data_IF_774002134855
#
_entry.id   IF_774002134855
#
_cell.length_a   1.000
_cell.length_b   1.000
_cell.length_c   1.000
_cell.angle_alpha   90.00
_cell.angle_beta   90.00
_cell.angle_gamma   90.00
#
_symmetry.space_group_name_H-M   'P 1'
#
loop_
_entity.id
_entity.type
_entity.pdbx_description
1 polymer ?
#
# COMPACT_ATOMS: atom_id res chain seq x y z
N UNK A 1 4.29 10.37 -42.33
CA UNK A 1 2.70 9.73 -41.15
C UNK A 1 3.55 8.74 -40.33
N UNK A 2 4.47 7.75 -40.77
CA UNK A 2 5.08 6.66 -39.75
C UNK A 2 5.69 7.39 -38.57
N UNK A 3 6.01 8.34 -38.90
CA UNK A 3 6.86 8.50 -37.57
C UNK A 3 6.01 9.43 -36.24
N UNK A 4 4.16 9.62 -36.76
CA UNK A 4 3.24 10.36 -36.15
C UNK A 4 2.81 8.88 -35.19
N UNK A 5 3.15 7.92 -36.33
CA UNK A 5 2.56 6.56 -35.59
C UNK A 5 3.74 5.15 -34.56
N UNK A 6 4.89 5.93 -34.96
CA UNK A 6 5.62 5.48 -33.69
C UNK A 6 5.71 6.05 -32.43
N UNK A 7 5.39 7.54 -32.63
CA UNK A 7 5.60 8.25 -31.12
C UNK A 7 4.26 7.52 -30.64
N UNK A 8 3.23 7.06 -30.89
CA UNK A 8 2.10 6.32 -30.39
C UNK A 8 1.73 5.02 -29.43
N UNK A 9 2.96 4.80 -30.46
CA UNK A 9 3.31 3.01 -30.20
C UNK A 9 4.02 2.80 -28.61
N UNK A 10 5.26 3.84 -28.32
CA UNK A 10 6.08 3.49 -26.98
C UNK A 10 5.14 3.84 -25.57
N UNK A 11 4.34 5.04 -25.77
CA UNK A 11 3.26 4.77 -24.94
C UNK A 11 2.62 3.89 -24.51
N UNK A 12 1.66 3.18 -25.20
CA UNK A 12 0.47 2.54 -24.99
C UNK A 12 1.20 1.02 -24.82
N UNK A 13 2.15 0.63 -25.30
CA UNK A 13 3.06 -0.76 -24.93
C UNK A 13 3.45 -0.58 -23.81
N UNK A 14 3.98 0.22 -23.30
CA UNK A 14 4.85 0.57 -21.75
C UNK A 14 3.57 0.48 -20.94
N UNK A 15 1.97 0.77 -20.90
CA UNK A 15 1.16 0.87 -19.82
C UNK A 15 0.94 -0.37 -18.99
N UNK A 16 1.02 -1.55 -19.66
CA UNK A 16 1.24 -2.35 -18.32
C UNK A 16 2.78 -2.49 -18.07
N UNK A 17 3.55 -2.33 -18.18
CA UNK A 17 4.88 -1.62 -17.99
C UNK A 17 4.44 -1.14 -16.31
N UNK A 18 3.97 0.29 -16.90
CA UNK A 18 3.16 1.26 -15.92
C UNK A 18 2.32 0.68 -14.42
N UNK A 19 1.59 -0.12 -15.17
CA UNK A 19 0.77 -0.71 -14.44
C UNK A 19 1.38 -1.90 -13.05
N UNK A 20 2.50 -2.76 -13.74
CA UNK A 20 3.74 -3.39 -12.83
C UNK A 20 4.68 -2.11 -11.90
N UNK A 21 4.71 -1.47 -11.97
CA UNK A 21 5.82 -0.55 -11.82
C UNK A 21 4.34 -0.04 -9.81
N UNK A 22 3.32 0.69 -10.55
CA UNK A 22 2.26 0.91 -9.40
C UNK A 22 2.44 -0.25 -8.73
N UNK A 23 1.64 -1.25 -9.01
CA UNK A 23 1.79 -2.62 -8.57
C UNK A 23 3.22 -2.46 -7.36
N UNK A 24 4.29 -2.83 -7.87
CA UNK A 24 5.57 -3.27 -7.24
C UNK A 24 5.50 -1.71 -5.90
N UNK A 25 5.07 -0.78 -6.34
CA UNK A 25 5.39 0.08 -5.23
C UNK A 25 3.92 0.04 -4.46
N UNK A 26 2.65 -0.26 -4.51
CA UNK A 26 2.08 -0.78 -3.41
C UNK A 26 2.04 -1.97 -3.03
N UNK A 27 2.84 -3.12 -3.71
CA UNK A 27 3.00 -4.35 -3.09
C UNK A 27 4.76 -4.03 -1.73
N UNK A 28 5.41 -2.81 -2.14
CA UNK A 28 6.33 -2.03 -1.11
C UNK A 28 6.59 -1.57 -0.45
N UNK A 29 5.22 -0.80 -0.85
CA UNK A 29 4.87 -0.01 0.70
C UNK A 29 4.08 -0.58 1.60
N UNK A 30 2.47 -1.35 1.49
CA UNK A 30 1.81 -1.88 1.86
C UNK A 30 2.68 -3.40 2.61
N UNK A 31 3.45 -3.77 1.60
CA UNK A 31 4.06 -5.09 2.70
C UNK A 31 5.82 -5.56 3.02
N UNK A 32 6.27 -4.89 2.40
CA UNK A 32 8.00 -5.33 2.13
C UNK A 32 8.39 -4.23 3.69
N UNK A 33 7.63 -3.01 3.07
CA UNK A 33 8.24 -1.77 4.30
C UNK A 33 7.83 -2.31 5.90
N UNK A 34 6.55 -2.65 5.71
CA UNK A 34 5.60 -3.17 7.10
C UNK A 34 6.65 -4.34 7.60
N UNK A 35 6.58 -5.35 6.93
CA UNK A 35 7.78 -6.36 7.23
C UNK A 35 8.87 -5.82 7.92
N UNK A 36 9.66 -5.33 6.98
CA UNK A 36 11.34 -4.20 7.15
C UNK A 36 10.97 -3.78 8.96
N UNK A 37 9.92 -2.97 9.37
CA UNK A 37 9.70 -2.24 10.40
C UNK A 37 9.06 -3.06 11.38
N UNK A 38 8.55 -3.66 11.27
CA UNK A 38 7.53 -4.33 12.38
C UNK A 38 7.43 -5.65 12.78
N UNK A 39 7.92 -6.74 11.31
CA UNK A 39 7.92 -8.51 11.66
C UNK A 39 9.57 -8.09 11.86
N UNK A 40 10.27 -7.54 12.38
CA UNK A 40 11.37 -8.05 13.19
C UNK A 40 11.21 -8.81 14.40
N UNK A 41 12.61 -9.91 14.70
CA UNK A 41 12.91 -10.79 15.53
C UNK A 41 11.99 -10.08 16.94
N UNK A 42 12.76 -8.40 17.07
CA UNK A 42 12.19 -8.67 18.54
C UNK A 42 10.53 -8.10 18.98
N UNK A 43 9.98 -8.19 17.46
CA UNK A 43 8.54 -7.80 18.18
C UNK A 43 7.10 -8.87 17.95
N UNK A 44 8.33 -10.41 18.29
CA UNK A 44 7.82 -11.55 18.21
C UNK A 44 6.30 -12.04 17.62
N UNK A 45 5.45 -10.70 17.11
CA UNK A 45 4.39 -10.68 16.49
C UNK A 45 4.45 -10.60 15.30
N UNK A 46 4.23 -11.80 14.64
CA UNK A 46 3.78 -11.64 12.67
C UNK A 46 2.30 -11.28 12.90
N UNK A 47 1.47 -10.67 11.90
CA UNK A 47 0.14 -9.96 11.59
C UNK A 47 -0.16 -9.63 10.46
N UNK A 48 -1.34 -10.39 9.93
CA UNK A 48 -1.52 -10.75 8.58
C UNK A 48 -1.40 -9.06 7.95
N UNK A 49 -0.42 -9.07 6.93
CA UNK A 49 -0.40 -7.42 6.31
C UNK A 49 -1.67 -7.39 5.02
N UNK A 50 -2.45 -8.08 4.92
CA UNK A 50 -3.48 -7.79 3.90
C UNK A 50 -4.33 -8.69 4.08
N UNK A 51 -5.80 -7.95 4.33
CA UNK A 51 -7.00 -8.92 4.25
C UNK A 51 -7.76 -9.58 2.66
N UNK A 52 -8.40 -10.40 2.61
CA UNK A 52 -8.37 -11.12 1.22
C UNK A 52 -9.45 -10.25 0.67
N UNK A 53 -9.93 -8.93 0.97
CA UNK A 53 -10.94 -8.44 0.41
C UNK A 53 -10.36 -7.07 -0.30
N UNK A 54 -8.99 -7.15 0.05
CA UNK A 54 -8.01 -5.75 -0.84
C UNK A 54 -6.83 -6.16 -1.97
N UNK A 55 -7.55 -7.46 -2.21
CA UNK A 55 -6.74 -8.40 -3.44
C UNK A 55 -6.70 -7.81 -4.31
N UNK A 56 -8.15 -7.57 -4.57
CA UNK A 56 -8.99 -6.73 -6.04
C UNK A 56 -8.23 -4.94 -6.05
N UNK A 57 -8.14 -3.98 -5.18
CA UNK A 57 -6.99 -3.18 -4.84
C UNK A 57 -5.78 -3.04 -5.77
N UNK A 58 -5.27 -4.33 -6.05
CA UNK A 58 -3.57 -3.98 -6.30
C UNK A 58 -3.88 -4.13 -7.98
N UNK A 59 -5.07 -4.21 -8.67
CA UNK A 59 -5.66 -4.86 -9.96
C UNK A 59 -5.97 -3.51 -10.29
N UNK A 60 -6.70 -2.70 -9.74
CA UNK A 60 -7.14 -1.70 -10.44
C UNK A 60 -6.82 -0.77 -11.14
N UNK A 61 -5.14 -0.42 -10.82
CA UNK A 61 -4.25 0.14 -12.50
C UNK A 61 -4.03 -0.53 -13.43
N UNK A 62 -4.07 -2.03 -13.85
CA UNK A 62 -4.58 -2.69 -14.39
C UNK A 62 -5.59 -2.44 -15.44
N UNK A 63 -6.75 -2.50 -14.34
CA UNK A 63 -8.30 -2.21 -15.16
C UNK A 63 -8.03 -0.39 -15.80
N UNK A 64 -8.07 0.57 -15.34
CA UNK A 64 -7.76 1.97 -15.16
C UNK A 64 -7.13 1.99 -16.72
N UNK A 65 -5.59 1.03 -16.65
CA UNK A 65 -5.10 1.44 -18.29
C UNK A 65 -5.87 0.25 -19.41
N UNK A 66 -6.52 -0.49 -19.01
CA UNK A 66 -7.21 -1.29 -20.29
C UNK A 66 -8.45 0.06 -20.31
N UNK A 67 -9.00 0.32 -19.85
CA UNK A 67 -9.78 1.78 -20.49
C UNK A 67 -9.29 2.41 -20.95
N UNK A 68 -8.34 3.44 -20.44
CA UNK A 68 -7.43 4.42 -21.22
C UNK A 68 -7.12 3.88 -22.30
N UNK A 69 -6.15 2.59 -22.45
CA UNK A 69 -6.15 1.95 -23.81
C UNK A 69 -7.42 1.93 -24.91
N UNK A 70 -8.54 1.62 -24.26
CA UNK A 70 -9.75 1.30 -25.51
C UNK A 70 -10.14 3.09 -25.81
N UNK A 71 -10.29 3.57 -24.46
CA UNK A 71 -10.38 5.05 -25.50
C UNK A 71 -9.60 5.42 -26.23
N UNK A 72 -8.11 5.07 -26.10
CA UNK A 72 -7.45 5.80 -27.03
C UNK A 72 -7.42 5.50 -28.42
N UNK A 73 -7.71 3.97 -28.44
CA UNK A 73 -7.68 3.44 -29.82
C UNK A 73 -9.12 3.97 -30.22
N UNK A 74 -10.30 4.02 -29.47
CA UNK A 74 -11.55 4.81 -30.40
C UNK A 74 -11.24 6.13 -30.97
N UNK A 75 -10.95 6.91 -29.98
CA UNK A 75 -10.16 8.36 -30.07
C UNK A 75 -9.66 8.23 -31.47
N UNK A 76 -8.30 7.52 -31.98
CA UNK A 76 -7.55 7.37 -33.08
C UNK A 76 -8.98 6.86 -34.33
N UNK A 77 -9.43 6.28 -33.66
CA UNK A 77 -10.38 5.76 -35.50
C UNK A 77 -11.16 6.31 -35.84
N UNK A 78 -11.51 8.06 -34.94
CA UNK A 78 -12.21 9.21 -35.49
C UNK A 78 -11.20 9.96 -36.25
N UNK A 79 -9.41 9.59 -36.15
CA UNK A 79 -8.81 11.33 -36.47
C UNK A 79 -8.87 10.92 -38.40
N UNK A 80 -9.19 10.39 -38.89
CA UNK A 80 -8.70 9.72 -39.96
C UNK A 80 -10.08 9.40 -40.25
N UNK A 81 -10.49 10.56 -41.93
CA UNK A 81 -11.67 10.35 -42.54
C UNK A 81 -11.26 8.76 -43.36
N UNK A 82 -12.75 7.95 -43.40
CA UNK A 82 -12.75 7.13 -44.41
C UNK A 82 -12.53 7.03 -45.90
N UNK A 83 -12.37 8.39 -46.43
CA UNK A 83 -12.07 8.75 -47.88
C UNK A 83 -10.49 8.79 -47.97
N UNK A 84 -9.54 8.72 -46.96
CA UNK A 84 -8.73 9.22 -46.89
C UNK A 84 -7.46 7.83 -47.50
N UNK A 85 -6.60 7.75 -48.78
CA UNK A 85 -5.63 7.28 -48.76
C UNK A 85 -4.80 6.62 -48.25
N UNK A 86 -5.26 5.46 -47.51
CA UNK A 86 -4.21 4.73 -46.33
C UNK A 86 -4.89 4.22 -44.85
N UNK A 87 -6.38 4.82 -45.16
CA UNK A 87 -7.82 4.66 -43.73
C UNK A 87 -7.03 3.17 -43.32
N UNK A 88 -7.27 2.32 -44.25
CA UNK A 88 -6.98 0.78 -43.80
C UNK A 88 -5.94 0.47 -43.10
N UNK A 89 -4.35 0.64 -43.54
CA UNK A 89 -3.45 0.46 -43.29
C UNK A 89 -3.39 1.16 -42.24
N UNK A 90 -3.79 2.53 -41.81
CA UNK A 90 -3.52 2.95 -40.41
C UNK A 90 -4.96 2.03 -39.46
N UNK A 91 -6.09 1.82 -39.82
CA UNK A 91 -6.94 1.24 -38.75
C UNK A 91 -6.27 -0.18 -38.25
N UNK A 92 -5.75 -1.09 -39.48
CA UNK A 92 -4.79 -2.10 -39.23
C UNK A 92 -3.47 -1.79 -38.32
N UNK A 93 -2.70 -0.91 -38.50
CA UNK A 93 -2.18 -1.08 -37.56
C UNK A 93 -2.32 -0.18 -36.38
N UNK A 94 -3.42 0.48 -35.57
CA UNK A 94 -3.91 0.92 -34.48
C UNK A 94 -4.22 -0.34 -34.05
N UNK A 95 -5.12 -1.16 -34.55
CA UNK A 95 -5.69 -2.38 -33.57
C UNK A 95 -4.47 -3.29 -33.08
N UNK A 96 -2.85 -3.95 -34.36
CA UNK A 96 -2.46 -4.44 -33.79
C UNK A 96 -1.25 -3.84 -32.70
N UNK A 97 -1.56 -2.71 -32.59
CA UNK A 97 -0.87 -1.73 -31.35
C UNK A 97 -2.10 -1.92 -29.69
N UNK A 98 -3.31 -2.17 -30.10
CA UNK A 98 -3.94 -2.00 -29.14
C UNK A 98 -4.07 -3.11 -29.00
N UNK A 99 -3.98 -4.66 -29.59
CA UNK A 99 -4.03 -5.63 -29.02
C UNK A 99 -2.67 -6.01 -28.58
N UNK A 100 -1.80 -6.10 -28.72
CA UNK A 100 -0.34 -5.79 -28.55
C UNK A 100 0.25 -5.19 -26.71
N UNK A 101 -0.75 -4.33 -26.64
CA UNK A 101 -0.82 -3.35 -25.24
C UNK A 101 -2.37 -3.99 -24.09
N UNK A 102 -2.80 -4.38 -24.95
CA UNK A 102 -4.09 -5.57 -23.82
C UNK A 102 -2.97 -6.81 -23.79
N UNK A 103 -2.23 -7.24 -24.46
CA UNK A 103 -1.37 -8.52 -24.11
C UNK A 103 -0.26 -8.03 -23.26
N UNK A 104 0.36 -6.75 -23.45
CA UNK A 104 1.48 -6.70 -22.57
C UNK A 104 0.53 -6.37 -21.45
N UNK A 105 -0.54 -5.92 -20.69
CA UNK A 105 -1.21 -5.52 -19.55
C UNK A 105 -1.29 -6.87 -19.16
N UNK A 106 -1.94 -7.98 -19.67
CA UNK A 106 -2.46 -9.33 -19.56
C UNK A 106 -1.20 -9.96 -18.91
N UNK A 107 0.09 -10.16 -19.65
CA UNK A 107 1.69 -10.79 -18.68
C UNK A 107 1.81 -10.12 -17.64
N UNK A 108 2.00 -8.75 -17.58
CA UNK A 108 2.37 -8.45 -15.82
C UNK A 108 1.20 -8.57 -14.95
N UNK A 109 -0.36 -8.83 -15.34
CA UNK A 109 -1.38 -9.00 -14.54
C UNK A 109 -0.33 -10.34 -13.59
N UNK A 110 0.05 -11.50 -15.22
CA UNK A 110 0.06 -12.63 -14.65
C UNK A 110 1.28 -12.81 -13.84
N UNK A 111 2.16 -12.18 -14.24
CA UNK A 111 3.59 -11.76 -13.43
C UNK A 111 2.98 -11.53 -11.59
N UNK A 112 2.48 -10.28 -11.93
CA UNK A 112 2.00 -9.82 -10.52
C UNK A 112 1.13 -10.67 -9.74
N UNK A 113 0.39 -11.41 -10.75
CA UNK A 113 -0.56 -12.80 -10.03
C UNK A 113 0.64 -13.46 -9.00
N UNK A 114 1.14 -14.11 -9.90
CA UNK A 114 2.44 -14.72 -9.05
C UNK A 114 3.27 -14.69 -8.19
N UNK A 115 3.72 -13.01 -8.28
CA UNK A 115 3.73 -12.54 -6.75
C UNK A 115 2.95 -12.91 -5.43
N UNK A 116 1.68 -12.45 -5.97
CA UNK A 116 0.33 -12.44 -4.89
C UNK A 116 0.14 -13.45 -4.11
N UNK A 117 0.24 -15.01 -5.18
CA UNK A 117 0.05 -16.00 -4.39
C UNK A 117 0.91 -16.49 -3.15
N UNK A 118 1.89 -15.97 -3.01
CA UNK A 118 2.97 -16.22 -1.97
C UNK A 118 2.72 -15.07 -0.89
N UNK A 119 1.77 -14.38 -0.81
CA UNK A 119 0.58 -13.65 0.39
C UNK A 119 -0.25 -14.65 1.06
N UNK A 120 -0.01 -14.58 2.72
CA UNK A 120 -0.94 -15.18 3.30
C UNK A 120 -1.87 -13.66 3.31
N UNK A 121 -3.15 -13.96 3.01
CA UNK A 121 -4.11 -13.25 3.06
C UNK A 121 -4.94 -13.85 4.28
N UNK A 122 -5.74 -12.84 5.10
CA UNK A 122 -6.31 -13.06 6.59
C UNK A 122 -7.37 -13.15 6.43
N UNK A 123 -8.32 -14.34 6.77
CA UNK A 123 -9.50 -14.64 7.00
C UNK A 123 -10.21 -13.76 7.96
N UNK A 124 -11.90 -13.46 8.01
CA UNK A 124 -12.23 -12.94 9.54
C UNK A 124 -11.94 -13.52 10.83
N UNK A 125 -12.00 -15.18 10.46
CA UNK A 125 -11.65 -15.70 11.62
C UNK A 125 -10.24 -15.28 13.12
N UNK A 126 -9.49 -15.56 11.79
CA UNK A 126 -7.85 -15.18 12.57
C UNK A 126 -8.01 -13.81 12.41
N UNK A 127 -8.62 -12.32 11.91
CA UNK A 127 -8.66 -11.55 12.65
C UNK A 127 -9.21 -11.15 13.95
N UNK A 128 -10.21 -11.58 14.23
CA UNK A 128 -11.05 -12.01 15.45
C UNK A 128 -9.83 -12.28 16.28
N UNK A 129 -9.83 -13.76 16.41
CA UNK A 129 -8.58 -14.36 17.02
C UNK A 129 -7.56 -13.44 17.89
N UNK A 130 -6.86 -12.90 16.78
CA UNK A 130 -5.98 -11.58 16.85
C UNK A 130 -6.52 -10.57 17.41
N UNK A 131 -7.37 -9.93 17.13
CA UNK A 131 -7.51 -8.57 17.83
C UNK A 131 -7.72 -9.63 19.55
N UNK A 132 -8.89 -10.45 20.10
CA UNK A 132 -8.66 -11.06 21.01
C UNK A 132 -7.49 -11.03 21.71
N UNK A 133 -6.66 -11.34 21.43
CA UNK A 133 -5.33 -12.43 21.98
C UNK A 133 -4.42 -10.73 21.97
N UNK A 134 -4.57 -9.38 21.28
CA UNK A 134 -4.00 -8.39 21.54
C UNK A 134 -4.85 -7.62 22.58
N UNK A 135 -5.92 -7.62 23.31
CA UNK A 135 -7.26 -6.95 23.84
C UNK A 135 -6.43 -7.94 25.40
N UNK A 136 -6.14 -9.48 25.39
CA UNK A 136 -5.37 -10.04 26.41
C UNK A 136 -4.38 -8.69 27.26
N UNK A 137 -3.63 -8.80 26.67
CA UNK A 137 -2.27 -8.35 27.16
C UNK A 137 -2.12 -7.09 27.30
N UNK A 138 -3.21 -6.13 27.07
CA UNK A 138 -2.95 -4.39 27.53
C UNK A 138 -3.35 -4.52 29.22
N UNK A 139 -3.39 -5.22 29.65
CA UNK A 139 -3.83 -5.20 30.89
C UNK A 139 -2.48 -4.35 31.90
N UNK A 140 -1.59 -5.05 31.66
CA UNK A 140 -0.20 -4.86 31.85
C UNK A 140 0.60 -3.17 31.55
N UNK A 141 0.36 -2.45 30.48
CA UNK A 141 1.31 -1.58 29.52
C UNK A 141 0.46 -0.35 29.72
N UNK A 142 0.94 0.38 30.27
CA UNK A 142 1.22 2.04 29.66
C UNK A 142 1.08 2.61 28.61
N UNK A 143 0.19 3.61 27.90
CA UNK A 143 0.74 4.35 27.10
C UNK A 143 1.89 5.24 26.82
N UNK A 144 2.95 4.78 26.17
CA UNK A 144 4.22 5.30 26.60
C UNK A 144 4.48 6.27 25.15
N UNK A 145 5.16 7.62 26.21
CA UNK A 145 5.46 8.73 25.28
C UNK A 145 6.63 8.22 24.34
N UNK A 146 6.67 8.99 23.46
CA UNK A 146 8.26 9.21 22.85
C UNK A 146 8.98 10.38 23.04
N UNK A 147 9.78 9.81 23.81
CA UNK A 147 11.07 10.85 23.56
C UNK A 147 11.28 11.53 22.52
N UNK A 148 10.93 11.93 21.50
CA UNK A 148 11.46 12.11 19.57
C UNK A 148 11.97 13.53 19.77
N UNK A 149 11.81 14.14 21.00
CA UNK A 149 12.35 16.09 21.19
C UNK A 149 13.96 15.63 20.95
N UNK A 150 14.73 14.14 21.12
CA UNK A 150 15.93 14.27 20.46
C UNK A 150 16.51 13.70 19.48
N UNK A 151 15.54 13.67 18.41
CA UNK A 151 15.59 13.41 16.87
C UNK A 151 15.94 14.33 16.19
N UNK A 152 17.12 15.19 15.69
CA UNK A 152 17.21 15.96 14.86
C UNK A 152 16.13 16.35 13.62
N UNK A 153 15.31 15.77 13.70
CA UNK A 153 14.42 15.69 12.50
C UNK A 153 13.05 15.66 12.03
N UNK A 154 12.74 17.19 12.64
CA UNK A 154 11.41 17.95 13.32
C UNK A 154 10.61 17.37 12.38
N UNK A 155 10.50 17.12 10.88
CA UNK A 155 9.86 16.88 9.50
C UNK A 155 9.08 15.72 9.63
N UNK A 156 10.19 14.40 10.30
CA UNK A 156 9.73 13.16 9.82
C UNK A 156 9.31 12.66 11.15
N UNK A 157 9.10 13.63 12.15
CA UNK A 157 8.34 13.07 13.43
C UNK A 157 7.34 13.75 13.58
N UNK A 158 6.95 14.83 12.83
CA UNK A 158 5.61 15.40 12.72
C UNK A 158 4.72 14.47 12.05
N UNK A 159 5.47 14.11 10.71
CA UNK A 159 4.76 12.92 9.71
C UNK A 159 4.66 12.01 10.62
N UNK A 160 5.28 11.66 11.65
CA UNK A 160 4.74 10.36 12.23
C UNK A 160 3.84 11.12 13.28
N UNK A 161 3.86 11.75 14.14
CA UNK A 161 2.28 12.03 15.40
C UNK A 161 1.32 12.41 14.30
N UNK A 162 1.46 12.80 13.08
CA UNK A 162 -0.03 12.94 12.20
C UNK A 162 -0.29 11.55 11.70
N UNK A 163 0.33 10.53 10.90
CA UNK A 163 -0.16 9.81 10.40
C UNK A 163 -0.62 8.50 11.97
N UNK A 164 -0.04 8.92 13.02
CA UNK A 164 -0.87 8.24 14.29
C UNK A 164 -2.36 8.48 14.76
N UNK A 165 -2.30 10.53 15.00
CA UNK A 165 -3.19 11.03 15.51
C UNK A 165 -4.83 10.77 14.23
N UNK A 166 -4.02 10.46 13.21
CA UNK A 166 -5.32 10.53 12.23
C UNK A 166 -5.98 9.18 12.03
N UNK A 167 -5.52 8.43 12.47
CA UNK A 167 -6.00 6.94 12.63
C UNK A 167 -6.79 6.47 14.33
N UNK A 168 -5.77 6.88 15.18
CA UNK A 168 -5.83 6.78 16.42
C UNK A 168 -7.53 7.64 16.58
N UNK A 169 -7.64 9.06 16.44
CA UNK A 169 -9.02 9.24 16.55
C UNK A 169 -10.22 8.51 15.71
N UNK A 170 -10.03 8.16 15.49
CA UNK A 170 -10.64 6.78 14.45
C UNK A 170 -11.48 5.69 15.18
N UNK A 171 -10.43 5.38 16.37
CA UNK A 171 -11.10 4.17 17.23
C UNK A 171 -12.30 4.52 17.68
N UNK A 172 -13.20 3.90 17.53
CA UNK A 172 -14.73 3.84 18.42
C UNK A 172 -15.23 2.54 18.64
N UNK A 173 -15.34 2.23 19.81
CA UNK A 173 -16.30 0.86 20.40
C UNK A 173 -17.34 0.38 19.22
N UNK A 174 -17.97 0.94 18.72
CA UNK A 174 -18.89 0.79 17.25
C UNK A 174 -18.25 -0.13 16.17
N UNK A 175 -16.83 0.04 15.89
CA UNK A 175 -16.16 -0.62 15.16
C UNK A 175 -16.18 -1.87 15.20
N UNK A 176 -16.63 -2.80 14.22
CA UNK A 176 -16.78 -3.98 14.05
C UNK A 176 -15.10 -4.43 14.20
N UNK A 177 -14.80 -5.68 14.67
CA UNK A 177 -13.52 -6.18 14.64
C UNK A 177 -12.63 -6.03 13.24
N UNK A 178 -13.53 -6.44 12.14
CA UNK A 178 -12.51 -6.15 10.57
C UNK A 178 -12.54 -5.12 10.34
N UNK A 179 -13.63 -4.02 11.26
CA UNK A 179 -13.03 -2.41 10.78
C UNK A 179 -12.13 -1.87 11.67
N UNK A 180 -11.52 -2.51 12.61
CA UNK A 180 -10.84 -2.21 13.59
C UNK A 180 -9.36 -2.55 12.96
N UNK A 181 -9.68 -3.75 12.61
CA UNK A 181 -8.11 -4.62 12.14
C UNK A 181 -7.71 -4.17 10.60
N UNK A 182 -8.77 -3.20 9.66
CA UNK A 182 -8.52 -2.43 8.86
C UNK A 182 -7.97 -1.17 8.89
N UNK A 183 -8.57 -0.08 10.17
CA UNK A 183 -7.68 0.63 10.74
C UNK A 183 -6.44 0.52 11.13
N UNK A 184 -6.12 -0.44 12.02
CA UNK A 184 -4.84 -1.07 12.52
C UNK A 184 -3.69 -1.29 11.13
N UNK A 185 -4.01 -2.11 10.27
CA UNK A 185 -3.21 -2.18 9.28
C UNK A 185 -2.87 -0.65 8.30
N UNK A 186 -3.75 0.20 8.07
CA UNK A 186 -4.00 1.60 7.94
C UNK A 186 -2.40 2.56 8.71
N UNK A 187 -2.81 2.69 10.25
CA UNK A 187 -2.11 3.01 10.79
C UNK A 187 -0.74 2.89 10.72
N UNK A 188 -0.35 1.01 10.88
CA UNK A 188 1.03 0.31 11.07
C UNK A 188 1.72 0.70 9.29
N UNK A 189 1.21 0.77 8.10
CA UNK A 189 1.68 1.17 6.93
C UNK A 189 1.99 2.21 6.45
N UNK A 190 1.25 3.47 7.00
CA UNK A 190 1.15 4.87 7.43
C UNK A 190 2.76 4.85 8.20
N UNK A 191 2.45 4.93 9.16
CA UNK A 191 3.60 4.57 10.80
C UNK A 191 5.41 3.94 9.48
N UNK A 192 4.90 2.50 9.14
CA UNK A 192 6.32 2.13 8.37
C UNK A 192 6.67 2.93 7.09
N UNK A 193 6.00 3.58 6.44
CA UNK A 193 6.03 4.58 5.46
C UNK A 193 7.15 5.47 5.80
N UNK A 194 7.12 6.13 7.32
CA UNK A 194 7.32 7.51 7.86
C UNK A 194 8.57 7.00 8.57
N UNK A 195 8.58 6.05 9.06
CA UNK A 195 10.01 5.10 9.79
C UNK A 195 10.87 4.82 8.33
N UNK A 196 10.45 4.17 7.49
CA UNK A 196 11.56 3.69 6.26
C UNK A 196 11.86 4.61 5.79
N UNK A 197 11.48 5.69 5.11
CA UNK A 197 12.03 7.00 4.87
C UNK A 197 12.95 7.71 5.63
N UNK A 198 12.37 8.01 7.21
CA UNK A 198 13.83 8.33 8.44
C UNK A 198 15.03 7.10 8.40
N UNK A 199 14.84 6.50 8.09
CA UNK A 199 15.82 5.07 8.16
C UNK A 199 16.51 5.24 6.37
N UNK A 200 15.88 5.65 6.03
CA UNK A 200 16.58 5.48 4.64
C UNK A 200 17.54 7.10 4.03
N UNK A 201 17.07 8.01 4.73
CA UNK A 201 17.40 9.62 3.91
C UNK A 201 18.67 9.66 5.51
N UNK A 202 19.24 8.52 5.62
CA UNK A 202 20.18 9.00 7.38
C UNK A 202 20.94 7.73 7.19
N UNK A 203 21.29 7.52 6.14
CA UNK A 203 22.74 6.94 6.02
C UNK A 203 24.10 7.43 6.23
N UNK A 204 23.91 8.90 6.65
CA UNK A 204 24.81 10.19 7.23
C UNK A 204 24.81 10.12 8.39
N UNK A 205 25.83 9.14 9.55
CA UNK A 205 25.71 9.31 10.63
C UNK A 205 24.84 9.62 11.34
N UNK A 206 24.06 8.50 12.05
CA UNK A 206 23.40 8.88 12.85
C UNK A 206 24.08 8.35 14.40
N UNK A 207 23.96 9.03 15.40
CA UNK A 207 24.45 8.71 16.90
C UNK A 207 23.75 7.27 17.24
N UNK A 208 24.31 6.36 18.25
CA UNK A 208 23.90 5.02 18.48
C UNK A 208 22.82 5.55 19.48
N UNK A 209 22.83 6.37 19.69
CA UNK A 209 21.04 6.62 20.56
C UNK A 209 19.86 6.53 20.12
N UNK A 210 20.20 7.67 18.82
CA UNK A 210 19.29 7.91 17.69
C UNK A 210 18.17 6.42 16.97
N UNK A 211 19.93 5.55 16.45
CA UNK A 211 19.71 4.25 15.91
C UNK A 211 18.91 3.48 17.06
N UNK A 212 18.57 3.84 18.50
CA UNK A 212 18.33 2.89 19.12
C UNK A 212 16.95 3.04 19.76
N UNK A 213 16.53 4.51 19.74
CA UNK A 213 15.91 5.14 19.80
C UNK A 213 14.78 4.78 18.30
N UNK A 214 15.20 4.73 17.66
CA UNK A 214 14.45 4.07 16.26
C UNK A 214 13.99 2.97 16.31
N UNK A 215 14.83 2.27 16.49
CA UNK A 215 14.97 0.60 16.68
C UNK A 215 13.28 -0.06 17.60
N UNK A 216 13.17 1.12 18.84
CA UNK A 216 11.87 0.57 19.56
C UNK A 216 11.05 1.14 19.31
N UNK A 217 10.82 2.38 18.62
CA UNK A 217 10.16 3.19 18.09
C UNK A 217 8.39 2.45 17.46
N UNK A 218 8.79 0.97 16.82
CA UNK A 218 7.85 0.17 15.63
C UNK A 218 7.56 -0.42 17.26
N UNK A 219 7.32 -1.02 18.19
CA UNK A 219 7.06 -1.27 19.11
C UNK A 219 6.39 -0.55 20.09
N UNK A 220 6.65 0.52 20.21
CA UNK A 220 5.55 1.54 21.08
C UNK A 220 4.93 1.99 20.17
N UNK A 221 4.32 1.87 18.69
CA UNK A 221 4.10 2.43 17.83
C UNK A 221 2.68 1.37 17.95
N UNK A 222 3.00 -0.03 17.98
CA UNK A 222 2.30 -1.33 17.64
C UNK A 222 1.28 -1.09 19.57
N UNK A 223 2.04 -0.86 20.56
CA UNK A 223 1.42 -1.45 21.62
C UNK A 223 0.33 -0.43 21.89
N UNK A 224 1.20 1.17 21.66
CA UNK A 224 -0.02 2.05 21.77
C UNK A 224 -1.62 2.20 21.16
N UNK A 225 -1.39 2.08 19.56
CA UNK A 225 -2.92 1.35 18.82
C UNK A 225 -3.74 0.17 19.54
N UNK A 226 -3.32 -0.63 20.23
CA UNK A 226 -4.14 -1.77 21.08
C UNK A 226 -4.21 -1.37 22.24
N UNK A 227 -3.31 -0.60 23.07
CA UNK A 227 -4.12 -0.01 24.51
C UNK A 227 -4.98 0.76 24.41
N UNK A 228 -5.29 1.47 23.62
CA UNK A 228 -6.19 2.75 23.05
C UNK A 228 -7.02 1.98 22.59
N UNK A 229 -7.24 0.77 21.72
CA UNK A 229 -7.92 0.49 21.16
C UNK A 229 -8.95 -0.06 22.49
N UNK A 230 -8.29 -1.24 23.16
CA UNK A 230 -8.77 -1.76 24.60
C UNK A 230 -9.48 -0.88 25.31
N UNK A 231 -8.99 0.41 25.45
CA UNK A 231 -9.41 1.49 26.55
C UNK A 231 -10.50 1.89 25.68
N UNK A 232 -10.83 2.27 24.43
CA UNK A 232 -12.19 2.33 24.27
C UNK A 232 -13.17 1.57 24.02
N UNK A 233 -12.65 0.25 23.95
CA UNK A 233 -13.89 -0.64 23.91
C UNK A 233 -14.15 -1.37 25.21
N UNK A 234 -13.37 -1.27 26.62
CA UNK A 234 -13.42 -1.49 27.47
C UNK A 234 -14.65 -0.54 28.58
N UNK A 235 -14.42 0.66 27.97
CA UNK A 235 -15.00 2.01 28.69
C UNK A 235 -16.68 1.84 28.22
N UNK A 236 -17.13 1.08 27.23
CA UNK A 236 -18.61 0.63 27.05
C UNK A 236 -18.94 -0.23 27.16
N UNK A 237 -18.09 -1.21 27.95
CA UNK A 237 -18.77 -2.86 28.13
C UNK A 237 -18.96 -2.36 29.65
N UNK A 238 -18.60 -1.48 30.14
CA UNK A 238 -18.83 -1.21 31.62
C UNK A 238 -20.33 0.05 32.12
N UNK A 239 -20.81 -0.09 30.70
CA UNK A 239 -22.46 0.95 30.88
C UNK A 239 -23.43 -0.06 30.70
#
# INVERSE_FOLDING_TARGET
MWYYISLGIIPIISLGYFGYIIFRYIFWRNITSVKKIFNQESLTTTFPIYLKNEKWKIYTSYICFIIFSTLIFIGFCFILSQTDDGYLQYMLTNSIIYILSILSILYFIYISSKSLKLINFSNYTEVKEFINNQFINPKNFEVRSYDLDLLYFDKYINYLDLAKKRYINKISSSLSYEKLYKLFLKYIRACSWVLNQALSKQFVELNIEIKTILKNTPEIIFENFWIIAYNVFKKNNVQ
#
